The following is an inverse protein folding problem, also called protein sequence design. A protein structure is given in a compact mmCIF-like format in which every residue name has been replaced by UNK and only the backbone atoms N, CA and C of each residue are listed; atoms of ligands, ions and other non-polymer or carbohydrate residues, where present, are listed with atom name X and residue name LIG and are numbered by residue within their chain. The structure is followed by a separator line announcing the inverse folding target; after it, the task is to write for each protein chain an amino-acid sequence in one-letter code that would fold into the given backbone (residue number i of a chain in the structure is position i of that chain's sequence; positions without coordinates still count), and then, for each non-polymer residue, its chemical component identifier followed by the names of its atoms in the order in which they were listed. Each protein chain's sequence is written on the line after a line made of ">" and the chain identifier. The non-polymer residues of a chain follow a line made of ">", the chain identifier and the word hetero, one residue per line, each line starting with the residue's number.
data_IF_204124853527
#
_entry.id   IF_204124853527
#
_cell.length_a   1.000
_cell.length_b   1.000
_cell.length_c   1.000
_cell.angle_alpha   90.00
_cell.angle_beta   90.00
_cell.angle_gamma   90.00
#
_symmetry.space_group_name_H-M   'P 1'
#
loop_
_entity.id
_entity.type
_entity.pdbx_description
1 polymer ?
#
# COMPACT_ATOMS: atom_id res chain seq x y z
N UNK A 1 24.94 -39.42 15.31
CA UNK A 1 24.12 -38.64 14.73
C UNK A 1 23.86 -39.46 13.08
N UNK A 2 22.35 -39.56 12.68
CA UNK A 2 22.71 -39.82 11.60
C UNK A 2 22.76 -38.91 10.07
N UNK A 3 23.10 -39.25 9.29
CA UNK A 3 23.82 -38.48 8.17
C UNK A 3 22.10 -37.16 7.60
N UNK A 4 20.99 -37.91 7.67
CA UNK A 4 19.59 -37.67 6.91
C UNK A 4 19.26 -36.44 8.09
N UNK A 5 19.73 -36.49 9.26
CA UNK A 5 18.76 -35.27 10.20
C UNK A 5 20.39 -34.08 10.16
N UNK A 6 21.08 -34.29 9.76
CA UNK A 6 22.46 -33.14 9.59
C UNK A 6 22.32 -32.40 8.14
N UNK A 7 21.54 -33.38 7.03
CA UNK A 7 20.95 -32.97 5.97
C UNK A 7 19.81 -32.17 6.13
N UNK A 8 18.86 -32.35 6.68
CA UNK A 8 17.52 -31.75 7.36
C UNK A 8 17.80 -31.00 8.04
N UNK A 9 18.41 -30.60 8.52
CA UNK A 9 19.10 -29.45 9.75
C UNK A 9 19.21 -28.42 8.54
N UNK A 10 20.23 -28.36 7.62
CA UNK A 10 21.23 -27.74 6.85
C UNK A 10 19.88 -27.47 5.50
N UNK A 11 19.28 -28.24 4.92
CA UNK A 11 18.21 -28.10 3.86
C UNK A 11 17.13 -27.06 4.96
N UNK A 12 16.55 -27.20 5.98
CA UNK A 12 16.13 -25.98 6.44
C UNK A 12 16.71 -25.04 6.82
N UNK A 13 17.95 -24.67 7.40
CA UNK A 13 18.33 -23.55 7.69
C UNK A 13 18.86 -22.70 6.21
N UNK A 14 19.01 -23.29 5.48
CA UNK A 14 19.28 -22.67 3.78
C UNK A 14 18.13 -22.20 3.72
N UNK A 15 16.53 -22.90 3.84
CA UNK A 15 15.44 -21.91 3.33
C UNK A 15 15.30 -21.11 4.44
N UNK A 16 15.29 -21.41 5.20
CA UNK A 16 15.10 -19.84 6.81
C UNK A 16 16.15 -19.14 6.55
N UNK A 17 17.31 -18.94 5.93
CA UNK A 17 18.26 -17.78 5.66
C UNK A 17 17.71 -17.28 3.86
N UNK A 18 17.07 -17.98 3.65
CA UNK A 18 16.84 -16.74 2.13
C UNK A 18 15.66 -16.36 2.87
N UNK A 19 14.39 -17.05 3.11
CA UNK A 19 12.95 -16.01 3.74
C UNK A 19 13.61 -15.27 5.03
N UNK A 20 14.35 -15.23 5.79
CA UNK A 20 14.99 -14.15 6.72
C UNK A 20 15.81 -12.77 5.41
N UNK A 21 16.22 -13.09 3.89
CA UNK A 21 16.87 -12.24 3.37
C UNK A 21 15.99 -11.38 2.94
N UNK A 22 14.23 -12.34 2.75
CA UNK A 22 13.53 -11.24 1.77
C UNK A 22 12.81 -10.51 2.84
N UNK A 23 12.42 -11.45 3.91
CA UNK A 23 11.85 -10.50 5.04
C UNK A 23 12.90 -9.59 5.80
N UNK A 24 14.32 -9.63 5.53
CA UNK A 24 14.72 -8.58 6.43
C UNK A 24 15.14 -7.17 5.14
N UNK A 25 15.30 -7.88 3.69
CA UNK A 25 14.95 -6.35 2.49
C UNK A 25 13.65 -6.08 2.76
N UNK A 26 12.49 -6.47 2.91
CA UNK A 26 11.16 -5.93 3.20
C UNK A 26 11.05 -4.75 4.03
N UNK A 27 11.52 -5.53 5.18
CA UNK A 27 11.58 -4.51 6.38
C UNK A 27 13.04 -3.21 6.28
N UNK A 28 13.87 -3.43 5.69
CA UNK A 28 14.66 -2.81 4.94
C UNK A 28 13.81 -1.39 4.21
N UNK A 29 13.18 -1.80 3.36
CA UNK A 29 12.59 -1.17 2.25
C UNK A 29 11.61 -0.33 3.06
N UNK A 30 10.78 -0.90 4.00
CA UNK A 30 9.57 -0.28 4.49
C UNK A 30 10.35 1.13 5.48
N UNK A 31 11.66 0.72 6.09
CA UNK A 31 12.15 1.98 6.95
C UNK A 31 12.42 3.30 6.30
N UNK A 32 13.02 3.03 5.03
CA UNK A 32 12.99 3.71 4.40
C UNK A 32 11.99 4.83 3.68
N UNK A 33 10.88 3.84 2.80
CA UNK A 33 9.73 4.53 3.14
C UNK A 33 8.85 5.28 4.12
N UNK A 34 8.84 4.94 5.43
CA UNK A 34 8.46 6.02 6.31
C UNK A 34 9.97 7.12 6.66
N UNK A 35 10.91 6.58 6.47
CA UNK A 35 11.06 7.88 6.61
C UNK A 35 11.07 8.81 5.31
N UNK A 36 11.08 8.80 3.97
CA UNK A 36 10.71 9.26 3.16
C UNK A 36 9.42 10.29 3.41
N UNK A 37 8.16 9.53 4.20
CA UNK A 37 6.90 9.70 4.12
C UNK A 37 7.05 11.00 5.22
N UNK A 38 7.78 10.73 6.45
CA UNK A 38 8.24 11.93 7.68
C UNK A 38 8.69 12.97 7.14
N UNK A 39 9.57 12.84 6.02
CA UNK A 39 10.04 14.17 5.44
C UNK A 39 9.21 14.63 4.44
N UNK A 40 8.36 13.87 3.66
CA UNK A 40 7.30 14.67 3.10
C UNK A 40 6.54 15.35 3.78
N UNK A 41 5.51 15.05 4.56
CA UNK A 41 4.83 15.09 5.66
C UNK A 41 4.90 16.13 6.27
N UNK A 42 6.56 16.28 6.70
CA UNK A 42 6.90 17.72 7.16
C UNK A 42 6.85 19.02 6.47
N UNK A 43 7.27 18.85 4.81
CA UNK A 43 7.75 19.84 4.02
C UNK A 43 5.74 20.26 3.79
N UNK A 44 5.47 19.06 3.60
CA UNK A 44 3.63 19.29 3.19
C UNK A 44 2.90 20.32 5.03
N UNK A 45 3.46 20.17 5.91
CA UNK A 45 3.54 21.20 7.64
C UNK A 45 3.60 22.40 6.95
N UNK A 46 4.80 22.40 6.14
CA UNK A 46 4.95 24.04 5.56
C UNK A 46 4.29 24.47 4.51
N UNK A 47 3.21 23.91 3.81
CA UNK A 47 2.88 24.10 2.82
C UNK A 47 3.91 23.90 1.12
N UNK A 48 4.69 22.63 1.43
CA UNK A 48 5.25 23.06 0.20
C UNK A 48 5.13 21.65 -0.26
N UNK A 49 5.25 21.87 -1.58
CA UNK A 49 5.27 20.24 -2.22
C UNK A 49 6.27 19.46 -2.43
N UNK A 50 6.03 18.20 -2.18
CA UNK A 50 7.10 17.22 -1.49
C UNK A 50 7.69 16.77 -3.44
N UNK A 51 6.96 16.99 -4.48
CA UNK A 51 7.08 15.73 -5.41
C UNK A 51 7.08 17.72 -6.58
N UNK A 52 7.86 17.81 -7.83
CA UNK A 52 7.06 18.64 -8.75
C UNK A 52 6.66 18.05 -9.53
N UNK A 53 5.12 18.41 -10.13
CA UNK A 53 4.69 18.15 -11.47
C UNK A 53 3.68 18.96 -11.73
N UNK A 54 3.29 19.27 -12.50
CA UNK A 54 2.37 19.89 -13.64
C UNK A 54 0.64 20.18 -13.06
N UNK A 55 0.35 19.19 -12.12
CA UNK A 55 -0.70 19.10 -12.11
C UNK A 55 -1.51 20.12 -11.37
N UNK A 56 -2.70 20.64 -11.96
CA UNK A 56 -3.47 21.61 -11.10
C UNK A 56 -4.05 21.39 -10.10
N UNK A 57 -3.70 22.41 -8.77
CA UNK A 57 -3.48 21.76 -7.24
C UNK A 57 -4.82 23.01 -7.02
N UNK A 58 -5.61 22.42 -6.28
CA UNK A 58 -6.31 22.83 -5.52
C UNK A 58 -5.95 24.00 -4.12
N UNK A 59 -6.61 24.78 -3.53
CA UNK A 59 -6.73 25.76 -2.40
C UNK A 59 -5.97 24.54 -1.49
N UNK A 60 -4.89 24.97 -1.23
CA UNK A 60 -4.15 24.03 0.18
C UNK A 60 -3.92 22.87 -0.36
N UNK A 61 -3.89 22.13 -1.11
CA UNK A 61 -3.55 20.87 -1.74
C UNK A 61 -2.24 20.65 -1.82
N UNK A 62 -1.62 20.07 -1.45
CA UNK A 62 -0.30 19.33 -1.52
C UNK A 62 0.27 18.53 -2.40
N UNK A 63 1.42 18.41 -3.31
CA UNK A 63 1.55 17.35 -3.70
C UNK A 63 2.57 16.33 -2.59
N UNK A 64 2.21 14.95 -2.76
CA UNK A 64 3.18 14.26 -1.80
C UNK A 64 4.38 13.08 -2.17
N UNK A 65 3.27 13.02 -3.66
CA UNK A 65 4.16 11.57 -4.13
C UNK A 65 3.57 11.20 -5.62
N UNK A 66 4.52 10.84 -6.73
CA UNK A 66 4.30 10.97 -7.81
C UNK A 66 5.10 9.55 -8.30
N UNK A 67 4.39 8.70 -9.24
CA UNK A 67 5.04 7.38 -9.97
C UNK A 67 3.81 7.27 -10.90
N UNK A 68 4.86 6.43 -12.25
CA UNK A 68 3.90 6.45 -13.02
C UNK A 68 3.09 4.74 -12.88
N UNK A 69 1.97 4.57 -13.36
CA UNK A 69 1.07 3.91 -13.45
C UNK A 69 0.28 3.26 -14.68
N UNK A 70 -0.55 2.44 -14.92
CA UNK A 70 -1.15 1.96 -16.07
C UNK A 70 -2.80 1.96 -15.14
N UNK A 71 -3.41 3.14 -16.13
CA UNK A 71 -4.83 3.26 -15.86
C UNK A 71 -5.45 2.11 -15.96
N UNK A 72 -6.64 1.47 -15.33
CA UNK A 72 -7.87 0.85 -15.66
C UNK A 72 -8.93 1.19 -15.76
N UNK A 73 -10.19 0.14 -15.89
CA UNK A 73 -11.55 0.65 -15.80
C UNK A 73 -12.08 -0.31 -15.99
N UNK A 74 -13.38 -0.65 -14.77
CA UNK A 74 -14.35 -1.79 -15.14
C UNK A 74 -14.99 -2.15 -16.34
N UNK A 75 -14.77 -3.18 -16.96
CA UNK A 75 -15.69 -3.41 -17.71
C UNK A 75 -17.03 -3.42 -17.66
N UNK A 76 -17.93 -3.55 -18.74
CA UNK A 76 -19.60 -3.75 -18.90
C UNK A 76 -19.57 -5.29 -18.00
N UNK A 77 -19.46 -5.68 -17.32
CA UNK A 77 -20.66 -6.96 -17.31
C UNK A 77 -22.21 -6.04 -16.48
N UNK A 78 -23.75 -6.52 -16.55
CA UNK A 78 -24.54 -6.03 -15.70
C UNK A 78 -23.89 -6.73 -13.98
N UNK A 79 -23.66 -6.03 -13.28
CA UNK A 79 -23.50 -6.23 -11.99
C UNK A 79 -24.60 -5.48 -11.25
N UNK A 80 -24.98 -6.58 -10.16
CA UNK A 80 -26.43 -5.96 -8.86
C UNK A 80 -25.44 -5.55 -7.55
N UNK A 81 -26.07 -4.36 -7.16
CA UNK A 81 -25.94 -4.14 -5.95
C UNK A 81 -26.59 -5.18 -4.82
N UNK A 82 -25.87 -5.85 -4.00
CA UNK A 82 -26.30 -6.32 -2.99
C UNK A 82 -25.34 -5.82 -1.71
N UNK A 83 -26.49 -5.45 -0.69
CA UNK A 83 -26.01 -4.64 0.53
C UNK A 83 -25.33 -5.05 1.49
N UNK A 84 -24.19 -5.24 1.68
CA UNK A 84 -23.00 -5.50 2.77
C UNK A 84 -22.21 -4.04 3.60
N UNK A 85 -21.50 -4.16 4.84
CA UNK A 85 -20.84 -3.05 4.52
C UNK A 85 -19.47 -3.73 4.26
N UNK A 86 -18.40 -3.24 3.50
CA UNK A 86 -17.07 -3.12 3.62
C UNK A 86 -16.65 -1.97 3.64
N UNK A 87 -15.27 -1.90 4.87
CA UNK A 87 -14.68 -0.78 4.80
C UNK A 87 -13.38 -0.86 4.17
N UNK A 88 -12.60 -0.23 3.47
CA UNK A 88 -11.56 -0.37 3.10
C UNK A 88 -10.30 -0.17 4.26
N UNK A 89 -9.84 -1.17 4.62
CA UNK A 89 -8.15 -1.70 5.18
C UNK A 89 -6.85 -1.54 4.39
N UNK A 90 -6.26 -0.68 4.32
CA UNK A 90 -4.89 -0.65 4.48
C UNK A 90 -4.00 -1.32 5.22
N UNK A 91 -3.04 -1.94 5.34
CA UNK A 91 -2.17 -2.76 5.88
C UNK A 91 -1.32 -1.82 5.64
N UNK A 92 -1.20 -1.44 7.30
CA UNK A 92 -0.06 -0.24 7.43
C UNK A 92 0.98 -0.57 7.56
N UNK A 93 1.71 -1.33 8.83
CA UNK A 93 2.58 -2.54 9.14
C UNK A 93 2.51 -3.17 10.28
N UNK A 94 2.93 -4.25 9.96
CA UNK A 94 3.00 -5.70 11.42
C UNK A 94 1.26 -5.36 11.74
N UNK A 95 0.62 -5.39 11.24
CA UNK A 95 -0.73 -6.27 11.78
C UNK A 95 -1.78 -4.93 12.39
N UNK A 96 -1.23 -3.80 11.85
CA UNK A 96 -2.11 -2.74 11.92
C UNK A 96 -2.87 -2.68 10.76
N UNK A 97 -4.16 -2.08 10.91
CA UNK A 97 -4.86 -1.80 9.69
C UNK A 97 -5.38 -0.69 9.67
N UNK A 98 -6.00 0.10 8.82
CA UNK A 98 -6.42 1.90 8.92
C UNK A 98 -7.77 1.37 8.17
N UNK A 99 -8.65 1.70 8.81
CA UNK A 99 -10.14 1.58 8.16
C UNK A 99 -10.44 2.62 7.57
N UNK A 100 -10.86 2.82 6.39
CA UNK A 100 -11.60 3.87 6.15
C UNK A 100 -13.28 3.84 5.55
N UNK A 101 -13.94 4.50 6.07
CA UNK A 101 -15.31 4.84 6.08
C UNK A 101 -16.14 3.61 6.10
N UNK A 102 -17.31 3.19 6.58
CA UNK A 102 -18.64 2.69 6.50
C UNK A 102 -19.39 2.83 5.23
N UNK A 103 -19.25 1.90 4.38
CA UNK A 103 -19.90 2.28 2.84
C UNK A 103 -21.39 1.01 2.96
N UNK A 104 -22.73 1.31 2.50
CA UNK A 104 -23.05 0.23 2.77
C UNK A 104 -23.67 -0.16 1.19
N UNK A 105 -23.06 -1.37 0.99
CA UNK A 105 -23.54 -2.01 -0.25
C UNK A 105 -22.40 -2.90 -1.30
N UNK A 106 -23.07 -4.19 -1.58
CA UNK A 106 -21.46 -4.99 -2.16
C UNK A 106 -22.28 -5.28 -3.54
N UNK A 107 -21.32 -4.63 -4.47
CA UNK A 107 -21.49 -4.96 -5.90
C UNK A 107 -21.08 -6.49 -6.15
N UNK A 108 -22.10 -7.48 -6.72
CA UNK A 108 -21.60 -8.40 -6.94
C UNK A 108 -21.57 -8.83 -8.45
N UNK A 109 -20.53 -8.65 -8.93
CA UNK A 109 -20.42 -8.09 -10.53
C UNK A 109 -20.38 -10.01 -11.01
N UNK A 110 -21.00 -10.45 -11.53
CA UNK A 110 -21.23 -11.10 -12.78
C UNK A 110 -19.14 -10.71 -13.74
N UNK A 111 -18.64 -11.85 -13.81
CA UNK A 111 -17.24 -11.79 -14.24
C UNK A 111 -16.55 -10.30 -14.85
N UNK A 112 -15.56 -9.69 -13.97
CA UNK A 112 -15.20 -8.08 -14.20
C UNK A 112 -14.58 -7.85 -15.34
N UNK A 113 -14.55 -7.73 -16.43
CA UNK A 113 -13.57 -7.52 -17.40
C UNK A 113 -12.66 -6.19 -17.25
N UNK A 114 -11.98 -6.12 -16.58
CA UNK A 114 -10.95 -5.19 -16.41
C UNK A 114 -10.13 -4.57 -17.65
N UNK A 115 -10.40 -3.61 -17.91
CA UNK A 115 -10.33 -2.97 -18.89
C UNK A 115 -9.11 -2.25 -18.84
N UNK A 116 -7.34 -2.87 -19.18
CA UNK A 116 -6.56 -1.67 -18.96
C UNK A 116 -6.57 -1.35 -20.33
N UNK A 117 -6.05 0.44 -19.62
CA UNK A 117 -5.69 1.88 -20.91
C UNK A 117 -4.24 2.00 -20.80
N UNK A 118 -3.67 3.16 -20.87
CA UNK A 118 -2.31 3.61 -21.05
C UNK A 118 -1.57 3.56 -19.71
N UNK A 119 -0.37 3.96 -20.05
CA UNK A 119 0.58 4.20 -18.79
C UNK A 119 0.65 5.94 -19.09
N UNK A 120 0.38 6.46 -17.60
CA UNK A 120 0.33 8.16 -17.07
C UNK A 120 1.21 7.72 -15.72
N UNK A 121 0.69 9.53 -15.58
CA UNK A 121 1.46 9.93 -14.11
C UNK A 121 0.22 9.83 -13.44
N UNK A 122 0.94 9.22 -11.86
CA UNK A 122 -0.46 9.03 -10.49
C UNK A 122 0.62 10.07 -9.89
N UNK A 123 -0.38 10.87 -9.41
CA UNK A 123 -0.19 11.73 -8.13
C UNK A 123 -0.97 11.91 -6.74
N UNK A 124 -0.69 11.83 -6.46
CA UNK A 124 -0.98 11.48 -4.70
C UNK A 124 -1.17 12.46 -4.06
N UNK A 125 -1.96 13.34 -3.72
CA UNK A 125 -1.98 14.59 -2.66
C UNK A 125 -2.75 14.51 -1.62
N UNK A 126 -2.36 15.72 -0.59
CA UNK A 126 -3.40 15.91 0.42
C UNK A 126 -5.07 15.12 0.50
N UNK A 127 -5.97 14.97 -0.73
CA UNK A 127 -6.84 15.30 -1.15
C UNK A 127 -7.45 14.61 -1.98
N UNK A 128 -6.78 14.23 -2.66
CA UNK A 128 -7.16 12.98 -3.74
C UNK A 128 -5.99 12.03 -4.48
N UNK A 129 -6.04 11.46 -5.17
CA UNK A 129 -5.14 10.17 -6.37
C UNK A 129 -5.82 10.91 -7.57
N UNK A 130 -4.51 11.41 -8.21
CA UNK A 130 -4.83 12.11 -9.55
C UNK A 130 -4.35 11.08 -10.64
N UNK A 131 -4.73 11.10 -11.51
CA UNK A 131 -4.19 10.08 -13.13
C UNK A 131 -4.05 10.90 -14.14
N UNK A 132 -2.86 11.00 -14.95
CA UNK A 132 -2.40 11.90 -15.86
C UNK A 132 -1.68 11.46 -17.03
N UNK A 133 -3.26 10.72 -18.09
CA UNK A 133 -2.75 9.91 -19.32
C UNK A 133 -2.46 11.28 -20.65
N UNK A 134 -2.22 10.87 -21.81
CA UNK A 134 -2.43 11.13 -23.22
C UNK A 134 -3.65 11.39 -23.30
N UNK A 135 -4.61 10.42 -23.39
CA UNK A 135 -5.96 10.27 -23.41
C UNK A 135 -6.47 10.77 -22.34
N UNK A 136 -6.75 10.09 -21.27
CA UNK A 136 -7.64 10.11 -19.86
C UNK A 136 -6.64 10.64 -18.88
N UNK A 137 -7.68 11.51 -18.35
CA UNK A 137 -7.44 12.45 -17.32
C UNK A 137 -8.16 11.64 -15.99
N UNK A 138 -7.81 11.34 -14.54
CA UNK A 138 -8.49 10.65 -13.61
C UNK A 138 -8.45 11.54 -12.52
N UNK A 139 -9.46 12.00 -11.38
CA UNK A 139 -9.58 11.97 -10.30
C UNK A 139 -10.18 11.28 -9.51
N UNK A 140 -9.53 10.90 -8.23
CA UNK A 140 -10.49 10.15 -7.36
C UNK A 140 -10.30 11.09 -5.91
N UNK A 141 -11.27 11.97 -5.82
CA UNK A 141 -11.02 13.08 -4.25
C UNK A 141 -11.39 11.88 -3.28
N UNK A 142 -10.73 12.03 -1.96
CA UNK A 142 -11.22 11.59 -0.85
C UNK A 142 -12.45 11.57 -0.03
N UNK A 143 -12.68 12.65 -0.33
CA UNK A 143 -14.24 13.52 0.09
C UNK A 143 -15.47 12.38 -0.98
N UNK A 144 -15.28 11.76 -2.06
CA UNK A 144 -15.51 11.37 -2.69
C UNK A 144 -15.99 9.69 -2.69
N UNK A 145 -14.50 9.62 -1.77
CA UNK A 145 -14.56 7.76 -1.94
C UNK A 145 -16.20 7.28 -1.16
N UNK A 146 -16.67 5.85 -2.11
CA UNK A 146 -17.32 5.12 -1.04
C UNK A 146 -16.46 3.66 -0.69
N UNK A 147 -15.11 3.79 -1.31
CA UNK A 147 -14.59 2.31 -1.12
C UNK A 147 -13.27 2.53 -2.37
N UNK A 148 -12.52 1.82 -1.45
CA UNK A 148 -11.23 1.21 -2.59
C UNK A 148 -10.58 0.29 -2.36
N UNK A 149 -10.20 -0.69 -3.10
CA UNK A 149 -9.71 -2.18 -2.86
C UNK A 149 -8.06 -2.11 -3.08
N UNK A 150 -6.85 -2.84 -3.18
CA UNK A 150 -6.48 -3.05 -3.55
C UNK A 150 -5.84 -4.29 -3.28
N UNK A 151 -5.06 -4.93 -4.37
CA UNK A 151 -4.38 -6.61 -4.10
C UNK A 151 -3.64 -6.71 -3.30
N UNK A 152 -3.31 -8.08 -3.18
CA UNK A 152 -2.39 -8.57 -1.92
C UNK A 152 -1.18 -8.51 -2.01
N UNK A 153 -0.74 -8.46 -3.23
CA UNK A 153 0.44 -7.77 -3.58
C UNK A 153 0.83 -6.24 -3.58
N UNK A 154 -0.43 -5.35 -2.93
CA UNK A 154 -0.35 -4.07 -2.92
C UNK A 154 0.11 -3.06 -4.79
N UNK A 155 -0.04 -4.33 -5.69
CA UNK A 155 0.55 -3.33 -7.00
C UNK A 155 -0.87 -3.25 -7.97
N UNK A 156 -1.97 -3.46 -7.68
CA UNK A 156 -3.43 -2.88 -8.52
C UNK A 156 -4.67 -2.29 -7.51
N UNK A 157 -4.68 -1.15 -7.58
CA UNK A 157 -5.27 -0.30 -6.44
C UNK A 157 -7.09 0.42 -7.53
N UNK A 158 -8.27 -0.06 -6.92
CA UNK A 158 -9.27 0.12 -7.62
C UNK A 158 -9.92 1.21 -6.41
N UNK A 159 -10.52 2.26 -6.99
CA UNK A 159 -11.27 3.19 -6.09
C UNK A 159 -12.57 3.58 -7.25
N UNK A 160 -13.86 3.60 -5.90
CA UNK A 160 -15.26 3.69 -6.31
C UNK A 160 -15.18 5.17 -5.18
N UNK A 161 -15.91 5.55 -6.25
CA UNK A 161 -15.87 7.25 -5.87
C UNK A 161 -17.33 7.65 -6.55
N UNK A 162 -18.09 8.61 -5.44
CA UNK A 162 -19.71 8.88 -5.73
C UNK A 162 -20.33 9.33 -6.64
N UNK A 163 -19.51 10.00 -7.46
CA UNK A 163 -19.49 10.66 -8.42
C UNK A 163 -19.52 10.53 -9.84
N UNK A 164 -19.33 8.77 -9.85
CA UNK A 164 -18.74 7.90 -10.95
C UNK A 164 -19.93 6.55 -11.19
N UNK A 165 -20.42 5.56 -12.11
CA UNK A 165 -20.74 4.60 -12.01
C UNK A 165 -20.12 3.61 -12.67
N UNK A 166 -18.68 3.52 -12.70
CA UNK A 166 -17.73 2.90 -13.10
C UNK A 166 -16.29 2.77 -12.06
N UNK A 167 -16.40 2.07 -11.45
CA UNK A 167 -14.85 1.65 -10.54
C UNK A 167 -13.91 1.93 -11.64
N UNK A 168 -13.03 2.38 -11.21
CA UNK A 168 -11.58 3.02 -11.88
C UNK A 168 -10.35 2.43 -10.73
N UNK A 169 -8.80 2.76 -11.64
CA UNK A 169 -7.80 2.45 -10.68
C UNK A 169 -6.95 2.54 -11.56
N UNK A 170 -5.51 1.72 -11.08
CA UNK A 170 -4.15 2.15 -11.25
C UNK A 170 -3.53 0.76 -11.31
N UNK A 171 -2.59 0.28 -12.05
CA UNK A 171 -1.77 -0.59 -11.62
C UNK A 171 -0.42 -0.10 -11.57
N UNK A 172 0.24 -0.11 -10.37
CA UNK A 172 1.78 -0.11 -10.55
C UNK A 172 2.58 -1.43 -10.75
N UNK A 173 4.20 -0.73 -10.95
CA UNK A 173 5.07 -1.94 -9.99
C UNK A 173 4.71 -2.41 -8.92
N UNK A 174 5.91 -3.51 -8.60
CA UNK A 174 5.86 -4.04 -7.38
C UNK A 174 6.38 -2.87 -6.46
N UNK A 175 7.01 -2.20 -6.26
CA UNK A 175 7.83 -1.01 -5.59
C UNK A 175 6.96 0.28 -5.61
N UNK A 176 6.28 0.67 -6.68
CA UNK A 176 5.60 1.64 -6.97
C UNK A 176 3.92 1.77 -6.38
N UNK A 177 3.58 0.29 -6.31
CA UNK A 177 2.35 -0.04 -5.49
C UNK A 177 2.70 0.27 -3.57
N UNK A 178 4.01 -0.70 -3.59
CA UNK A 178 4.24 -0.64 -1.88
C UNK A 178 4.24 0.46 -1.58
N UNK A 179 5.01 1.35 -1.83
CA UNK A 179 5.65 3.12 -1.83
C UNK A 179 4.09 3.74 -1.90
N UNK A 180 3.20 3.26 -2.74
CA UNK A 180 1.87 4.13 -2.71
C UNK A 180 1.06 3.64 -1.86
N UNK A 181 0.75 2.44 -1.29
CA UNK A 181 0.10 1.96 -0.35
C UNK A 181 0.55 2.53 1.35
N UNK A 182 1.51 3.38 1.20
CA UNK A 182 1.85 3.76 2.66
C UNK A 182 2.29 4.95 2.67
N UNK A 183 2.24 5.74 1.55
CA UNK A 183 1.66 7.88 1.33
C UNK A 183 0.35 7.58 1.40
N UNK A 184 -0.48 6.76 0.56
CA UNK A 184 -2.05 6.75 0.01
C UNK A 184 -2.26 6.15 1.73
N UNK A 185 -2.10 5.81 2.82
CA UNK A 185 -2.56 5.30 4.29
C UNK A 185 -2.22 6.53 5.05
N UNK A 186 -0.93 7.03 4.75
CA UNK A 186 -0.96 8.48 5.65
C UNK A 186 -1.77 9.86 4.88
N UNK A 187 -1.93 10.20 3.46
CA UNK A 187 -2.52 10.57 3.19
C UNK A 187 -4.01 11.00 3.33
N UNK A 188 -4.70 9.56 3.95
CA UNK A 188 -6.07 9.78 4.40
C UNK A 188 -6.36 10.05 6.08
N UNK A 189 -5.14 9.46 6.22
CA UNK A 189 -5.14 9.94 7.64
C UNK A 189 -4.72 11.42 7.88
N UNK A 190 -4.09 12.30 7.21
CA UNK A 190 -3.95 13.24 7.03
C UNK A 190 -5.57 14.49 6.42
N UNK A 191 -6.05 13.83 5.83
CA UNK A 191 -7.11 14.58 5.45
C UNK A 191 -8.62 14.04 6.12
N UNK A 192 -8.27 13.47 7.12
CA UNK A 192 -9.43 13.00 8.27
C UNK A 192 -8.82 13.80 9.70
N UNK A 193 -7.57 13.28 10.50
CA UNK A 193 -7.02 13.86 11.37
C UNK A 193 -6.02 15.01 11.66
N UNK A 194 -5.98 15.47 10.25
CA UNK A 194 -4.68 16.43 9.74
C UNK A 194 -3.18 16.11 9.80
N UNK A 195 -1.97 16.52 9.45
CA UNK A 195 -0.62 16.32 9.17
C UNK A 195 0.15 16.25 10.41
N UNK A 196 -0.10 17.28 11.45
CA UNK A 196 0.74 16.56 12.76
C UNK A 196 0.14 14.85 13.28
N UNK A 197 -0.84 14.50 12.95
CA UNK A 197 -1.55 13.30 13.59
C UNK A 197 -0.75 12.14 12.74
N UNK A 198 -0.52 12.50 11.72
CA UNK A 198 0.96 11.24 10.15
C UNK A 198 1.96 11.57 10.78
N UNK A 199 2.52 12.31 11.34
CA UNK A 199 3.78 12.69 11.98
C UNK A 199 4.22 11.38 12.98
N UNK A 200 2.75 11.76 13.78
CA UNK A 200 2.61 10.80 15.20
C UNK A 200 2.95 9.44 15.23
N UNK A 201 1.61 9.26 13.97
CA UNK A 201 1.65 7.67 13.31
C UNK A 201 2.72 6.61 12.97
N UNK A 202 3.35 7.68 11.81
CA UNK A 202 4.16 7.23 11.31
C UNK A 202 5.78 7.36 12.37
N UNK A 203 6.16 8.24 13.23
CA UNK A 203 7.02 7.86 14.44
C UNK A 203 7.03 6.33 15.09
N UNK A 204 5.54 6.16 15.37
CA UNK A 204 4.90 5.15 16.29
C UNK A 204 5.25 3.93 15.49
N UNK A 205 5.00 3.92 13.62
CA UNK A 205 5.10 2.88 13.52
C UNK A 205 6.70 2.31 13.12
N UNK A 206 7.72 3.21 12.59
CA UNK A 206 8.73 3.41 12.88
C UNK A 206 9.46 2.63 14.06
N UNK A 207 9.01 2.84 15.56
CA UNK A 207 9.11 2.47 16.44
C UNK A 207 8.84 0.78 16.59
N UNK A 208 7.69 0.59 15.98
CA UNK A 208 7.30 -0.72 15.90
C UNK A 208 8.41 -1.39 15.37
N UNK A 209 8.68 -1.13 14.24
CA UNK A 209 9.27 -1.68 12.49
C UNK A 209 10.57 -1.77 13.39
N UNK A 210 11.41 -1.33 14.12
CA UNK A 210 12.83 -1.19 14.30
C UNK A 210 12.57 -2.40 15.77
N UNK A 211 11.42 -2.68 16.55
CA UNK A 211 11.43 -3.54 17.48
C UNK A 211 11.35 -4.58 16.66
N UNK A 212 10.25 -4.92 15.60
CA UNK A 212 10.17 -6.06 14.67
C UNK A 212 11.22 -6.63 14.13
N UNK A 213 12.44 -6.06 14.21
CA UNK A 213 13.54 -6.25 13.06
C UNK A 213 13.86 -7.55 13.00
N UNK A 214 13.75 -8.30 11.64
CA UNK A 214 13.78 -9.82 11.24
C UNK A 214 15.08 -10.12 12.26
N UNK A 215 15.38 -11.35 12.27
CA UNK A 215 16.61 -11.76 13.40
C UNK A 215 17.19 -12.85 12.13
N UNK A 216 18.42 -13.17 12.10
CA UNK A 216 19.09 -13.78 11.24
C UNK A 216 18.32 -15.80 11.72
N UNK A 217 18.23 -16.52 11.02
CA UNK A 217 17.95 -17.97 11.83
C UNK A 217 19.38 -18.49 12.19
N UNK A 218 19.13 -19.44 13.50
CA UNK A 218 20.61 -19.90 13.44
C UNK A 218 20.71 -21.61 13.50
N UNK A 219 21.53 -21.78 12.97
CA UNK A 219 21.51 -23.57 12.45
C UNK A 219 21.59 -24.19 13.60
N UNK A 220 20.70 -24.69 14.24
CA UNK A 220 20.69 -25.64 15.44
C UNK A 220 20.75 -27.32 14.84
N UNK A 221 22.64 -27.71 15.81
CA UNK A 221 22.33 -28.84 15.23
C UNK A 221 22.05 -29.83 16.63
N UNK A 222 20.93 -30.83 16.28
CA UNK A 222 20.45 -31.61 17.62
C UNK A 222 21.90 -31.88 18.03
N UNK A 223 21.90 -31.82 19.39
CA UNK A 223 23.13 -32.21 20.18
C UNK A 223 23.17 -34.24 20.10
N UNK A 224 24.22 -34.44 20.72
CA UNK A 224 24.27 -35.99 20.36
C UNK A 224 23.50 -36.58 21.85
N UNK A 225 22.56 -37.37 21.52
CA UNK A 225 21.75 -38.26 22.26
C UNK A 225 22.97 -39.10 23.16
N UNK A 226 23.55 -38.51 24.50
CA UNK A 226 24.14 -39.77 25.09
C UNK A 226 23.48 -40.47 24.96
N UNK A 227 24.30 -41.89 24.74
CA UNK A 227 23.79 -43.43 25.18
C UNK A 227 23.99 -43.64 26.18
N UNK A 228 22.73 -44.14 26.72
CA UNK A 228 22.99 -44.93 28.08
C UNK A 228 22.53 -46.55 28.10
#
# INVERSE_FOLDING_TARGET
>A
MGFIATWKAKRKFKSDNQQYAITHQDWQTDIEIFKKIKEAFKLAAKGEDVVSNQTIQKAGEIVLWGARGQFHEAGRSAGQFVGASQGFSIPVVAGIRYRVGATRGTYVSGDPIQKYGEIGDVVLTTNRVLFNGMINTREWAFAKWNGAAASDDETDYIFNVSNRQKTSGVLFSTRDGREFNRYLSCALIAAEYGIDRVITEVDKNMKELQEDKPMPPVLQLEAPKELK
#
